data_IF_147462013072
#
_entry.id   IF_147462013072
#
_cell.length_a   1.000
_cell.length_b   1.000
_cell.length_c   1.000
_cell.angle_alpha   90.00
_cell.angle_beta   90.00
_cell.angle_gamma   90.00
#
_symmetry.space_group_name_H-M   'P 1'
#
loop_
_entity.id
_entity.type
_entity.pdbx_description
1 polymer ?
#
# COMPACT_ATOMS: atom_id res chain seq x y z
N UNK A 1 -34.48 -13.47 -8.14
CA UNK A 1 -33.46 -13.68 -9.02
C UNK A 1 -33.38 -15.56 -8.43
N UNK A 2 -33.79 -16.09 -9.71
CA UNK A 2 -32.95 -17.83 -8.89
C UNK A 2 -31.61 -17.62 -8.63
N UNK A 3 -31.00 -17.99 -7.87
CA UNK A 3 -29.28 -18.09 -7.78
C UNK A 3 -28.94 -20.06 -7.59
N UNK A 4 -28.52 -20.16 -9.21
CA UNK A 4 -28.15 -21.82 -9.32
C UNK A 4 -26.67 -21.59 -9.09
N UNK A 5 -26.59 -22.88 -8.52
CA UNK A 5 -25.15 -23.11 -7.45
C UNK A 5 -24.93 -23.69 -9.23
N UNK A 6 -23.03 -23.57 -9.20
CA UNK A 6 -22.58 -24.34 -10.28
C UNK A 6 -21.24 -24.91 -10.14
N UNK A 7 -20.71 -24.86 -9.50
CA UNK A 7 -19.37 -25.25 -8.80
C UNK A 7 -19.04 -24.61 -7.75
N UNK A 8 -17.64 -25.59 -7.40
CA UNK A 8 -16.29 -25.02 -6.34
C UNK A 8 -14.84 -24.98 -7.58
N UNK A 9 -14.44 -23.59 -7.61
CA UNK A 9 -13.21 -23.52 -8.19
C UNK A 9 -12.30 -23.26 -7.30
N UNK A 10 -10.95 -24.16 -7.14
CA UNK A 10 -9.72 -23.53 -6.99
C UNK A 10 -8.33 -23.64 -7.33
N UNK A 11 -7.87 -22.96 -7.16
CA UNK A 11 -6.24 -22.25 -7.49
C UNK A 11 -5.33 -23.59 -7.93
N UNK A 12 -4.78 -23.98 -9.13
CA UNK A 12 -3.83 -25.03 -8.93
C UNK A 12 -2.38 -25.31 -8.57
N UNK A 13 -2.03 -23.79 -8.67
CA UNK A 13 -0.50 -23.92 -8.14
C UNK A 13 -0.21 -22.62 -7.96
N UNK A 14 -1.26 -21.80 -6.90
CA UNK A 14 -0.59 -20.56 -5.96
C UNK A 14 -0.32 -20.87 -5.11
N UNK A 15 1.33 -20.20 -4.02
CA UNK A 15 1.56 -20.22 -3.08
C UNK A 15 0.22 -19.71 -2.12
N UNK A 16 -0.50 -19.09 -2.62
CA UNK A 16 -2.01 -18.30 -1.65
C UNK A 16 -2.90 -19.57 -2.21
N UNK A 17 -3.13 -20.47 -1.79
CA UNK A 17 -4.19 -20.81 -1.92
C UNK A 17 -5.75 -20.24 -1.82
N UNK A 18 -6.28 -20.31 -2.69
CA UNK A 18 -8.11 -19.80 -3.03
C UNK A 18 -8.64 -20.50 -3.33
N UNK A 19 -10.02 -20.50 -3.00
CA UNK A 19 -10.98 -21.60 -2.75
C UNK A 19 -12.59 -20.36 -3.48
N UNK A 20 -13.05 -20.58 -4.29
CA UNK A 20 -14.38 -20.23 -4.36
C UNK A 20 -15.83 -20.91 -4.74
N UNK A 21 -16.71 -20.82 -3.62
CA UNK A 21 -18.04 -21.53 -5.14
C UNK A 21 -18.41 -19.93 -5.90
N UNK A 22 -19.07 -21.34 -7.22
CA UNK A 22 -19.64 -20.36 -8.53
C UNK A 22 -21.04 -20.85 -8.36
N UNK A 23 -21.60 -19.44 -8.81
CA UNK A 23 -23.05 -19.18 -8.88
C UNK A 23 -23.02 -18.40 -10.21
N UNK A 24 -24.30 -18.61 -10.66
CA UNK A 24 -25.07 -18.10 -12.06
C UNK A 24 -26.21 -16.99 -11.34
N UNK A 25 -26.18 -16.49 -11.87
CA UNK A 25 -26.45 -14.85 -12.02
C UNK A 25 -27.10 -14.07 -13.15
N UNK A 26 -28.26 -14.26 -13.69
CA UNK A 26 -28.59 -13.83 -14.64
C UNK A 26 -27.52 -13.55 -15.65
N UNK A 27 -27.35 -15.22 -16.22
CA UNK A 27 -26.78 -15.75 -17.37
C UNK A 27 -25.08 -15.81 -16.58
N UNK A 28 -24.38 -14.55 -16.06
CA UNK A 28 -23.18 -14.42 -16.09
C UNK A 28 -22.92 -15.70 -14.39
N UNK A 29 -21.98 -16.20 -14.74
CA UNK A 29 -20.61 -17.27 -13.49
C UNK A 29 -20.37 -15.75 -12.58
N UNK A 30 -20.84 -16.25 -11.33
CA UNK A 30 -20.21 -15.76 -10.25
C UNK A 30 -18.89 -16.40 -9.61
N UNK A 31 -17.77 -15.91 -9.41
CA UNK A 31 -17.06 -16.70 -8.38
C UNK A 31 -17.12 -15.88 -6.67
N UNK A 32 -16.95 -16.49 -5.51
CA UNK A 32 -16.82 -15.68 -4.15
C UNK A 32 -16.62 -16.50 -3.14
N UNK A 33 -16.41 -15.90 -2.04
CA UNK A 33 -15.58 -17.08 -0.98
C UNK A 33 -17.52 -17.52 -0.10
N UNK A 34 -18.16 -17.15 -0.19
CA UNK A 34 -19.77 -17.38 0.56
C UNK A 34 -20.81 -17.42 -0.57
N UNK A 35 -20.20 -17.58 -1.88
CA UNK A 35 -21.30 -17.04 -3.04
C UNK A 35 -22.88 -17.70 -2.95
N UNK A 36 -22.66 -18.95 -2.10
CA UNK A 36 -24.65 -19.49 -2.20
C UNK A 36 -25.12 -18.99 -0.70
N UNK A 37 -24.71 -17.90 -0.75
CA UNK A 37 -25.44 -16.59 0.08
C UNK A 37 -25.83 -15.09 -0.21
N UNK A 38 -25.52 -15.60 -1.60
CA UNK A 38 -26.18 -14.68 -2.40
C UNK A 38 -28.05 -14.51 -2.27
N UNK A 39 -28.34 -13.05 -1.84
CA UNK A 39 -27.85 -11.96 -2.05
C UNK A 39 -27.33 -10.76 -1.21
N UNK A 40 -26.95 -11.93 0.29
CA UNK A 40 -26.67 -10.85 1.28
C UNK A 40 -24.97 -10.50 1.06
N UNK A 41 -24.28 -10.92 0.06
CA UNK A 41 -23.18 -10.57 -0.05
C UNK A 41 -22.86 -10.19 -1.64
N UNK A 42 -23.54 -9.79 -2.20
CA UNK A 42 -23.72 -9.29 -3.84
C UNK A 42 -22.63 -8.23 -3.97
N UNK A 43 -21.69 -7.88 -3.21
CA UNK A 43 -20.94 -7.12 -3.43
C UNK A 43 -19.44 -8.21 -3.38
N UNK A 44 -19.80 -9.10 -3.02
CA UNK A 44 -18.34 -9.94 -3.01
C UNK A 44 -17.93 -10.95 -4.21
N UNK A 45 -19.01 -10.98 -4.93
CA UNK A 45 -18.81 -11.85 -6.31
C UNK A 45 -18.25 -11.45 -7.37
N UNK A 46 -17.54 -12.14 -7.96
CA UNK A 46 -16.82 -11.36 -9.11
C UNK A 46 -16.91 -12.22 -10.48
N UNK A 47 -17.09 -11.51 -11.32
CA UNK A 47 -17.58 -12.62 -12.91
C UNK A 47 -16.47 -13.88 -12.48
N UNK A 48 -16.98 -14.68 -13.50
CA UNK A 48 -16.18 -15.62 -13.92
C UNK A 48 -15.15 -15.47 -14.92
N UNK A 49 -15.33 -14.91 -15.63
CA UNK A 49 -14.93 -13.70 -16.69
C UNK A 49 -13.81 -13.23 -16.25
N UNK A 50 -13.76 -12.96 -15.17
CA UNK A 50 -12.47 -12.01 -14.91
C UNK A 50 -11.82 -12.61 -13.94
N UNK A 51 -11.96 -14.32 -13.99
CA UNK A 51 -10.88 -15.25 -13.46
C UNK A 51 -10.17 -16.35 -14.41
N UNK A 52 -10.44 -15.71 -16.08
CA UNK A 52 -9.81 -15.54 -17.27
C UNK A 52 -8.14 -15.89 -17.20
N UNK A 53 -7.68 -16.37 -16.53
CA UNK A 53 -6.11 -17.07 -16.31
C UNK A 53 -6.48 -18.46 -16.75
N UNK A 54 -6.88 -19.43 -17.37
CA UNK A 54 -7.27 -20.49 -17.93
C UNK A 54 -6.38 -21.19 -17.29
N UNK A 55 -4.69 -21.16 -17.39
CA UNK A 55 -3.73 -21.82 -16.26
C UNK A 55 -3.93 -22.06 -15.24
N UNK A 56 -4.73 -20.89 -14.21
CA UNK A 56 -4.00 -21.00 -12.67
C UNK A 56 -5.42 -21.84 -12.20
N UNK A 57 -6.62 -22.09 -12.37
CA UNK A 57 -7.75 -22.50 -12.27
C UNK A 57 -7.85 -23.80 -12.42
N UNK A 58 -8.88 -24.58 -11.49
CA UNK A 58 -9.45 -26.24 -11.68
C UNK A 58 -10.54 -25.83 -10.63
N UNK A 59 -11.58 -26.78 -11.98
CA UNK A 59 -12.75 -27.15 -10.80
C UNK A 59 -12.51 -28.26 -10.55
N UNK A 60 -13.12 -28.16 -8.99
CA UNK A 60 -13.18 -29.66 -7.98
C UNK A 60 -14.45 -30.14 -7.63
N UNK A 61 -15.44 -29.29 -8.01
CA UNK A 61 -17.14 -29.56 -7.88
C UNK A 61 -17.09 -28.74 -8.39
N UNK A 62 -18.85 -29.73 -9.89
CA UNK A 62 -19.88 -28.88 -10.80
C UNK A 62 -20.76 -29.47 -10.45
N UNK A 63 -22.10 -28.56 -9.71
CA UNK A 63 -23.50 -28.80 -9.77
C UNK A 63 -24.27 -28.40 -11.05
N UNK A 64 -25.04 -29.02 -11.62
CA UNK A 64 -25.90 -29.38 -12.66
C UNK A 64 -27.90 -29.17 -12.40
N UNK A 65 -28.42 -28.13 -12.58
CA UNK A 65 -29.71 -27.42 -12.41
C UNK A 65 -29.75 -27.21 -13.74
N UNK A 66 -30.88 -26.99 -14.43
CA UNK A 66 -31.69 -26.90 -15.49
C UNK A 66 -31.92 -25.32 -15.92
N UNK A 67 -32.38 -24.47 -16.73
CA UNK A 67 -32.31 -23.08 -17.38
C UNK A 67 -33.78 -22.88 -17.18
N UNK A 68 -33.68 -21.15 -17.14
CA UNK A 68 -33.04 -19.67 -17.56
C UNK A 68 -32.41 -18.67 -16.36
N UNK A 69 -32.83 -17.58 -15.95
CA UNK A 69 -33.30 -16.44 -16.79
C UNK A 69 -32.91 -15.60 -15.89
N UNK A 70 -31.86 -14.01 -16.48
CA UNK A 70 -31.77 -13.41 -17.97
C UNK A 70 -31.57 -11.89 -17.64
N UNK A 71 -30.49 -11.63 -18.55
CA UNK A 71 -30.16 -10.42 -18.51
C UNK A 71 -29.59 -8.73 -18.27
N UNK A 72 -28.42 -8.51 -18.96
CA UNK A 72 -28.55 -6.94 -19.07
C UNK A 72 -28.41 -5.97 -17.90
N UNK A 73 -27.42 -4.80 -18.36
CA UNK A 73 -25.99 -4.31 -18.41
C UNK A 73 -25.96 -3.05 -17.70
N UNK A 74 -24.56 -2.68 -17.81
CA UNK A 74 -24.14 -1.33 -17.12
C UNK A 74 -23.18 -0.61 -18.00
N UNK A 75 -23.15 0.34 -17.64
CA UNK A 75 -22.64 1.80 -18.13
C UNK A 75 -21.93 3.05 -17.57
N UNK A 76 -20.91 3.05 -17.82
CA UNK A 76 -20.62 4.87 -17.15
C UNK A 76 -19.32 4.85 -16.14
N UNK A 77 -18.81 5.82 -16.03
CA UNK A 77 -18.04 5.98 -14.54
C UNK A 77 -17.26 7.73 -14.90
N UNK A 78 -17.52 8.50 -13.69
CA UNK A 78 -17.09 9.77 -13.91
C UNK A 78 -16.18 10.53 -12.34
N UNK A 79 -14.64 10.87 -12.52
CA UNK A 79 -14.13 11.89 -11.59
C UNK A 79 -13.85 10.56 -10.73
N UNK A 80 -12.64 10.75 -9.80
CA UNK A 80 -12.23 9.81 -8.78
C UNK A 80 -11.71 10.39 -7.36
N UNK A 81 -11.21 11.68 -7.48
CA UNK A 81 -10.55 12.02 -6.52
C UNK A 81 -10.97 13.71 -5.87
N UNK A 82 -10.93 13.84 -4.82
CA UNK A 82 -11.12 15.33 -4.30
C UNK A 82 -9.60 15.25 -3.78
N UNK A 83 -9.11 16.45 -3.48
CA UNK A 83 -8.03 16.80 -3.73
C UNK A 83 -7.48 17.75 -2.23
N UNK A 84 -6.92 17.64 -1.14
CA UNK A 84 -7.13 18.39 0.30
C UNK A 84 -5.97 18.45 0.23
N UNK A 85 -5.46 19.73 0.88
CA UNK A 85 -4.34 20.63 1.13
C UNK A 85 -3.88 21.21 2.32
N UNK A 86 -3.22 21.93 2.70
CA UNK A 86 -1.91 22.55 3.76
C UNK A 86 -2.28 21.67 5.21
N UNK A 87 -2.61 22.83 6.40
CA UNK A 87 -2.38 21.78 7.95
C UNK A 87 -3.37 20.61 7.88
N UNK A 88 -4.96 20.36 7.15
CA UNK A 88 -5.32 19.09 7.26
C UNK A 88 -4.83 17.78 6.46
N UNK A 89 -3.92 18.42 4.91
CA UNK A 89 -3.03 17.14 4.94
C UNK A 89 -1.95 16.96 5.53
N UNK A 90 -1.58 17.92 6.05
CA UNK A 90 -0.19 17.85 7.18
C UNK A 90 -0.47 17.12 8.29
N UNK A 91 -1.32 16.79 8.88
CA UNK A 91 -2.05 16.39 10.16
C UNK A 91 -2.62 14.76 9.76
N UNK A 92 -3.07 14.91 8.48
CA UNK A 92 -3.44 13.31 8.40
C UNK A 92 -2.23 12.64 7.99
N UNK A 93 -1.36 12.97 7.35
CA UNK A 93 -0.18 12.71 7.07
C UNK A 93 0.90 11.85 8.48
N UNK A 94 0.82 13.16 9.55
CA UNK A 94 1.43 13.11 10.63
C UNK A 94 0.99 11.63 11.42
N UNK A 95 -0.52 11.84 10.99
CA UNK A 95 -1.55 10.32 11.49
C UNK A 95 -1.09 9.27 11.18
N UNK A 96 -0.63 9.22 9.60
CA UNK A 96 -0.25 7.60 9.22
C UNK A 96 1.20 7.59 9.52
N UNK A 97 1.87 8.40 9.20
CA UNK A 97 3.53 8.49 10.17
C UNK A 97 3.60 7.56 11.38
N UNK A 98 2.85 7.80 12.23
CA UNK A 98 2.83 7.27 13.36
C UNK A 98 1.96 6.24 14.02
N UNK A 99 1.63 5.72 12.50
CA UNK A 99 1.56 3.83 12.72
C UNK A 99 2.52 2.78 12.00
N UNK A 100 3.62 3.58 11.20
CA UNK A 100 4.06 2.93 10.78
C UNK A 100 5.95 3.04 10.85
N UNK A 101 6.56 1.99 11.17
CA UNK A 101 7.51 2.45 11.62
C UNK A 101 9.23 2.28 10.80
N UNK A 102 8.78 1.68 9.23
CA UNK A 102 9.12 1.09 8.23
C UNK A 102 8.66 1.27 6.75
N UNK A 103 9.47 1.68 6.36
CA UNK A 103 8.78 2.08 4.53
C UNK A 103 10.00 1.91 3.68
N UNK A 104 9.87 2.58 2.08
CA UNK A 104 10.68 2.09 1.17
C UNK A 104 11.90 3.25 0.74
N UNK A 105 13.03 3.34 1.20
CA UNK A 105 13.92 4.23 -0.28
C UNK A 105 14.23 3.90 -1.23
N UNK A 106 13.67 4.69 -2.32
CA UNK A 106 14.03 4.27 -3.71
C UNK A 106 14.95 5.41 -4.19
N UNK A 107 15.94 4.84 -4.55
CA UNK A 107 17.34 5.68 -5.34
C UNK A 107 17.50 5.22 -6.45
N UNK A 108 18.03 6.17 -6.86
CA UNK A 108 18.49 6.17 -8.48
C UNK A 108 20.36 4.88 -8.61
N UNK A 109 19.52 3.86 -9.36
CA UNK A 109 21.00 3.45 -9.78
C UNK A 109 21.15 3.01 -11.26
N UNK A 110 22.02 3.87 -12.02
CA UNK A 110 21.92 3.97 -13.80
C UNK A 110 20.64 4.28 -14.29
N UNK A 111 20.34 3.13 -14.50
CA UNK A 111 18.33 3.11 -15.14
C UNK A 111 17.36 2.16 -14.95
N UNK A 112 18.14 2.01 -13.05
CA UNK A 112 16.77 1.42 -12.06
C UNK A 112 16.86 2.01 -11.15
N UNK A 113 15.47 2.16 -10.42
CA UNK A 113 15.36 2.23 -9.16
C UNK A 113 16.11 1.28 -8.57
N UNK A 114 16.49 1.77 -7.37
CA UNK A 114 17.23 0.70 -6.04
C UNK A 114 16.43 0.79 -4.99
N UNK A 115 15.13 0.20 -4.23
CA UNK A 115 14.36 0.21 -3.66
C UNK A 115 14.83 -0.63 -2.52
N UNK A 116 14.66 0.05 -1.38
CA UNK A 116 14.80 -1.30 0.37
C UNK A 116 13.78 -0.64 1.38
N UNK A 117 13.45 -1.77 1.80
CA UNK A 117 12.68 -1.36 3.11
C UNK A 117 14.04 -0.65 3.83
N UNK A 118 13.48 0.23 4.93
CA UNK A 118 14.49 0.44 5.79
C UNK A 118 13.23 1.36 7.23
N UNK A 119 13.85 1.36 8.76
CA UNK A 119 13.11 2.06 9.35
C UNK A 119 13.57 3.50 9.32
N UNK A 120 12.64 4.38 9.88
CA UNK A 120 12.71 6.22 9.70
C UNK A 120 12.22 6.62 10.91
N UNK A 121 12.99 8.16 11.47
CA UNK A 121 12.61 8.59 12.26
C UNK A 121 12.13 10.04 11.32
N UNK A 122 10.75 10.19 11.72
CA UNK A 122 9.84 11.62 10.81
C UNK A 122 10.57 12.96 11.94
N UNK A 123 10.72 13.96 11.63
CA UNK A 123 11.08 15.37 12.48
C UNK A 123 11.38 16.24 11.49
N UNK A 124 10.82 17.43 11.83
CA UNK A 124 10.77 18.56 10.97
C UNK A 124 11.28 18.82 9.58
N UNK A 125 10.65 18.00 9.06
CA UNK A 125 9.85 18.04 7.23
C UNK A 125 11.66 17.19 7.06
N UNK A 126 12.59 16.30 8.26
CA UNK A 126 13.07 15.20 7.46
C UNK A 126 12.78 13.62 7.76
N UNK A 127 13.31 12.91 7.03
CA UNK A 127 13.31 11.73 7.56
C UNK A 127 14.46 11.12 7.45
N UNK A 128 15.06 10.28 9.35
CA UNK A 128 16.39 10.27 9.73
C UNK A 128 16.54 8.72 9.39
N UNK A 129 17.62 8.15 8.32
CA UNK A 129 17.38 6.09 8.38
C UNK A 129 18.98 6.11 9.21
N UNK A 130 18.90 5.18 9.77
CA UNK A 130 20.02 4.55 10.15
C UNK A 130 21.13 3.49 9.05
N UNK A 131 22.43 3.74 8.71
CA UNK A 131 23.04 2.77 8.15
C UNK A 131 24.08 2.47 8.78
N UNK A 132 25.10 1.65 8.08
CA UNK A 132 26.20 1.26 8.38
C UNK A 132 27.13 2.16 7.50
N UNK A 133 28.48 2.50 7.35
CA UNK A 133 29.09 3.29 6.93
C UNK A 133 29.42 3.03 5.17
N UNK A 134 29.06 1.27 4.89
CA UNK A 134 29.50 0.92 3.73
C UNK A 134 28.21 0.27 3.01
N UNK A 135 28.37 0.11 1.74
CA UNK A 135 27.37 -0.73 0.97
C UNK A 135 26.73 0.48 -0.10
N UNK A 136 25.85 -0.59 -0.76
CA UNK A 136 25.31 0.14 -2.29
C UNK A 136 24.11 1.55 -1.85
N UNK A 137 23.77 1.59 -1.09
CA UNK A 137 22.58 2.43 -0.48
C UNK A 137 23.84 3.83 -0.28
N UNK A 138 24.76 3.49 0.39
CA UNK A 138 25.36 4.72 0.78
C UNK A 138 26.25 5.10 -0.31
N UNK A 139 26.98 4.07 -1.49
CA UNK A 139 27.46 4.57 -2.84
C UNK A 139 26.35 5.68 -3.58
N UNK A 140 25.18 5.17 -3.72
CA UNK A 140 24.19 5.73 -4.48
C UNK A 140 23.88 7.15 -4.07
N UNK A 141 23.45 7.43 -2.52
CA UNK A 141 23.10 8.33 -2.01
C UNK A 141 24.16 9.68 -2.24
N UNK A 142 25.29 9.25 -2.51
CA UNK A 142 26.79 10.33 -2.66
C UNK A 142 26.59 10.12 -4.50
N UNK A 143 25.90 9.65 -4.90
CA UNK A 143 25.69 9.80 -6.19
C UNK A 143 24.85 10.45 -6.87
N UNK A 144 24.06 10.36 -6.69
CA UNK A 144 22.76 10.99 -6.85
C UNK A 144 21.16 11.33 -5.75
N UNK A 145 21.62 12.74 -5.38
CA UNK A 145 20.52 13.14 -4.18
C UNK A 145 18.96 12.63 -4.60
N UNK A 146 18.39 12.67 -5.70
CA UNK A 146 17.22 12.91 -6.37
C UNK A 146 16.46 11.26 -5.76
N UNK A 147 15.37 10.94 -4.70
CA UNK A 147 14.89 10.25 -3.95
C UNK A 147 13.56 9.96 -3.49
N UNK A 148 12.43 9.55 -3.55
CA UNK A 148 11.43 8.67 -3.13
C UNK A 148 11.29 7.79 -1.76
N UNK A 149 10.62 8.14 -0.78
CA UNK A 149 10.51 7.48 0.02
C UNK A 149 8.84 7.06 0.12
N UNK A 150 8.92 5.79 0.47
CA UNK A 150 6.85 5.26 0.76
C UNK A 150 6.92 4.34 1.99
N UNK A 151 5.97 5.06 2.26
CA UNK A 151 4.93 4.22 3.52
C UNK A 151 3.82 3.75 3.07
N UNK A 152 3.44 2.71 3.60
CA UNK A 152 2.18 1.89 2.92
C UNK A 152 1.92 0.70 4.02
N UNK A 153 0.98 0.42 4.18
CA UNK A 153 0.08 -0.60 5.03
C UNK A 153 -1.52 -0.59 4.93
N UNK A 154 -1.88 -1.56 5.87
CA UNK A 154 -3.27 -1.75 5.96
C UNK A 154 -3.49 -0.62 6.50
N UNK A 155 -4.70 -0.20 6.66
CA UNK A 155 -5.43 1.48 7.40
C UNK A 155 -6.31 0.46 8.90
N UNK A 156 -6.39 -0.71 8.84
CA UNK A 156 -6.68 -1.65 9.95
C UNK A 156 -5.43 -2.85 10.04
N UNK A 157 -5.43 -2.91 11.32
CA UNK A 157 -4.62 -4.31 11.54
C UNK A 157 -5.68 -5.59 11.50
N UNK A 158 -6.49 -5.76 11.16
CA UNK A 158 -7.22 -7.20 10.68
C UNK A 158 -8.43 -6.89 9.35
N UNK A 159 -7.52 -7.49 8.37
CA UNK A 159 -8.58 -8.06 6.84
C UNK A 159 -10.04 -8.56 7.55
N UNK A 160 -10.85 -7.73 7.52
CA UNK A 160 -12.23 -8.87 8.41
C UNK A 160 -12.59 -8.31 6.80
N UNK A 161 -13.74 -9.60 6.20
CA UNK A 161 -14.96 -9.34 5.29
C UNK A 161 -14.23 -8.51 4.07
N UNK A 162 -13.13 -9.63 3.24
CA UNK A 162 -12.93 -9.04 1.82
C UNK A 162 -14.44 -9.25 0.82
N UNK A 163 -14.71 -7.87 0.82
CA UNK A 163 -15.93 -7.58 -0.33
C UNK A 163 -14.96 -7.19 -1.49
N UNK A 164 -13.90 -7.16 -1.65
CA UNK A 164 -13.16 -6.60 -2.79
C UNK A 164 -11.80 -7.06 -3.16
N UNK A 165 -11.30 -7.20 -4.01
CA UNK A 165 -9.68 -6.83 -4.42
C UNK A 165 -9.10 -5.62 -4.52
N UNK A 166 -9.86 -4.47 -3.54
CA UNK A 166 -9.62 -3.16 -3.05
C UNK A 166 -9.84 -2.72 -1.43
N UNK A 167 -8.34 -3.22 -0.98
CA UNK A 167 -8.40 -3.05 0.46
C UNK A 167 -8.68 -1.73 0.95
N UNK A 168 -9.34 -1.65 2.57
CA UNK A 168 -8.59 -0.61 3.17
C UNK A 168 -7.05 -0.39 3.51
N UNK A 169 -6.58 0.72 3.03
CA UNK A 169 -5.04 0.63 2.89
C UNK A 169 -4.64 2.43 3.10
N UNK A 170 -3.77 2.25 3.67
CA UNK A 170 -2.79 3.89 4.04
C UNK A 170 -1.51 4.01 3.31
N UNK A 171 -1.35 4.99 2.73
CA UNK A 171 0.03 5.51 2.40
C UNK A 171 0.85 6.69 2.01
N UNK A 172 1.96 7.12 2.28
CA UNK A 172 2.43 8.27 2.06
C UNK A 172 3.64 8.07 1.07
N UNK A 173 3.41 8.84 -0.11
CA UNK A 173 4.73 9.10 -0.88
C UNK A 173 5.10 10.47 -0.87
N UNK A 174 6.86 10.23 -0.01
CA UNK A 174 7.47 11.26 0.02
C UNK A 174 8.02 11.46 -1.29
N UNK A 175 8.48 12.83 -1.39
CA UNK A 175 9.34 13.42 -2.68
C UNK A 175 10.25 14.14 -2.12
N UNK A 176 12.01 13.85 -2.19
CA UNK A 176 12.80 14.86 -2.05
C UNK A 176 14.02 14.72 -2.50
N UNK A 177 14.95 15.29 -1.41
CA UNK A 177 16.67 15.10 -1.58
C UNK A 177 17.25 14.30 -0.44
N UNK A 178 18.01 13.62 -1.17
CA UNK A 178 18.82 12.49 0.18
C UNK A 178 20.20 12.86 0.17
N UNK A 179 20.77 12.97 1.65
CA UNK A 179 22.24 12.68 1.75
C UNK A 179 23.19 12.33 2.80
N UNK A 180 24.04 12.25 2.96
CA UNK A 180 24.80 11.70 4.35
C UNK A 180 25.35 12.45 4.63
N UNK A 181 24.41 12.73 6.54
CA UNK A 181 24.96 13.34 7.40
C UNK A 181 26.38 13.64 7.73
N UNK A 182 27.35 14.76 8.08
CA UNK A 182 28.05 14.69 8.20
C UNK A 182 28.30 16.02 9.25
N UNK A 183 27.63 16.75 9.73
CA UNK A 183 27.83 16.89 10.67
C UNK A 183 27.21 16.63 12.39
N UNK A 184 27.60 16.85 13.07
CA UNK A 184 28.07 15.85 14.86
C UNK A 184 26.13 16.42 15.33
N UNK A 185 26.41 17.64 15.32
CA UNK A 185 24.93 18.24 16.24
C UNK A 185 24.10 17.57 15.29
N UNK A 186 23.45 17.82 13.86
CA UNK A 186 22.12 17.08 13.04
C UNK A 186 22.30 15.47 13.33
N UNK A 187 23.66 15.16 13.18
CA UNK A 187 24.01 13.18 13.51
C UNK A 187 22.94 13.03 15.00
N UNK A 188 23.57 13.77 15.93
CA UNK A 188 23.10 13.76 17.08
C UNK A 188 21.39 13.94 17.11
N UNK A 189 21.34 14.45 16.98
CA UNK A 189 19.82 15.20 16.62
C UNK A 189 19.32 14.04 16.31
N UNK A 190 18.98 13.36 15.25
CA UNK A 190 18.63 12.21 14.72
C UNK A 190 18.92 10.87 15.69
N UNK A 191 20.07 10.71 16.30
CA UNK A 191 20.67 9.78 17.13
C UNK A 191 19.31 9.87 18.70
N UNK A 192 19.11 11.01 19.19
CA UNK A 192 18.87 11.10 20.18
C UNK A 192 16.77 11.09 19.14
N UNK A 193 16.44 11.58 18.28
CA UNK A 193 14.90 11.10 17.96
C UNK A 193 14.93 9.45 17.71
N UNK A 194 15.82 8.80 16.73
CA UNK A 194 16.04 7.33 16.85
C UNK A 194 15.87 6.80 18.32
N UNK A 195 16.88 6.64 19.06
CA UNK A 195 16.84 6.27 20.77
C UNK A 195 15.00 7.25 21.04
N UNK A 196 14.77 7.84 20.88
CA UNK A 196 13.28 8.26 21.58
C UNK A 196 12.04 7.44 20.92
N UNK A 197 12.33 7.48 19.61
CA UNK A 197 11.20 7.01 18.94
C UNK A 197 11.05 5.08 19.22
N UNK A 198 12.25 4.27 19.31
CA UNK A 198 12.73 3.17 18.90
C UNK A 198 12.82 2.71 20.73
N UNK A 199 12.90 2.90 21.57
CA UNK A 199 13.18 3.20 23.15
C UNK A 199 14.26 3.08 23.48
N UNK A 200 15.57 2.54 22.20
CA UNK A 200 16.74 2.09 22.25
C UNK A 200 17.47 2.72 23.64
N UNK A 201 18.38 2.74 24.15
CA UNK A 201 19.53 3.07 25.28
C UNK A 201 20.32 3.68 24.34
N UNK A 202 20.28 5.43 24.20
CA UNK A 202 21.86 5.90 23.64
C UNK A 202 23.23 5.56 23.94
N UNK A 203 24.18 4.71 23.37
CA UNK A 203 25.08 4.18 23.59
C UNK A 203 26.64 5.41 23.03
N UNK A 204 27.19 6.11 24.20
CA UNK A 204 28.36 6.66 23.71
C UNK A 204 29.08 5.94 22.67
N UNK A 205 29.64 6.79 21.72
CA UNK A 205 30.38 6.43 20.51
C UNK A 205 29.62 5.39 19.42
N UNK A 206 28.49 4.95 19.75
CA UNK A 206 27.60 5.52 18.16
C UNK A 206 27.74 5.45 17.38
N UNK A 207 27.33 6.66 16.59
CA UNK A 207 27.90 8.28 16.26
C UNK A 207 28.49 7.84 15.52
N UNK A 208 29.87 6.85 15.69
CA UNK A 208 31.37 6.34 14.69
C UNK A 208 31.63 5.56 14.17
N UNK A 209 30.28 4.46 14.74
CA UNK A 209 29.70 3.24 13.85
C UNK A 209 29.04 3.26 12.80
N UNK A 210 28.30 4.34 12.74
CA UNK A 210 27.17 4.93 12.06
C UNK A 210 27.35 5.48 10.78
N UNK A 211 26.20 5.91 9.94
CA UNK A 211 25.96 6.80 9.60
C UNK A 211 24.80 6.93 9.31
N UNK A 212 23.98 8.52 9.69
CA UNK A 212 22.63 8.73 9.39
C UNK A 212 22.04 9.31 7.80
N UNK A 213 21.65 8.35 7.07
CA UNK A 213 21.12 9.00 5.63
C UNK A 213 19.74 10.52 6.08
N UNK A 214 20.11 11.45 5.40
CA UNK A 214 18.91 11.97 5.97
C UNK A 214 18.31 12.17 4.72
N UNK A 215 16.80 12.39 4.61
CA UNK A 215 15.65 12.99 3.51
C UNK A 215 15.15 14.01 3.70
N UNK A 216 15.22 14.80 3.13
CA UNK A 216 14.71 16.53 3.06
C UNK A 216 13.75 16.63 2.35
N UNK A 217 12.42 16.50 2.72
CA UNK A 217 10.99 16.74 1.66
C UNK A 217 10.44 17.69 1.19
N UNK A 218 10.96 17.84 -0.05
CA UNK A 218 9.65 18.77 -0.71
C UNK A 218 8.48 18.50 -0.59
N UNK A 219 7.87 17.03 -1.40
CA UNK A 219 6.69 16.99 -0.94
C UNK A 219 6.47 15.91 -0.79
N UNK A 220 4.66 15.70 -0.36
CA UNK A 220 4.39 14.53 0.65
C UNK A 220 2.95 14.80 -0.24
N UNK A 221 2.67 13.20 -0.80
CA UNK A 221 1.31 12.75 -1.36
C UNK A 221 0.44 11.68 0.08
N UNK A 222 -0.25 11.61 0.24
CA UNK A 222 -0.63 10.64 0.86
C UNK A 222 -2.41 9.86 0.40
N UNK A 223 -2.93 8.49 0.56
CA UNK A 223 -4.12 8.00 0.27
C UNK A 223 -4.40 6.83 1.36
N UNK A 224 -5.46 7.48 2.07
CA UNK A 224 -6.49 5.93 2.66
C UNK A 224 -7.15 5.51 2.64
N UNK A 225 -8.12 4.66 2.52
CA UNK A 225 -9.15 4.24 2.32
C UNK A 225 -9.34 3.10 0.97
N UNK A 226 -10.55 2.45 1.33
CA UNK A 226 -10.49 1.35 0.23
C UNK A 226 -11.41 2.33 -1.01
N UNK A 227 -10.85 2.16 -2.43
CA UNK A 227 -11.49 2.65 -3.35
C UNK A 227 -13.42 2.01 -3.51
N UNK A 228 -14.41 2.87 -3.53
CA UNK A 228 -15.25 3.08 -3.48
C UNK A 228 -15.78 3.71 -5.21
N UNK A 229 -16.45 2.92 -6.36
CA UNK A 229 -16.94 3.84 -7.33
C UNK A 229 -17.64 4.81 -7.20
N UNK A 230 -18.69 5.01 -6.21
CA UNK A 230 -19.64 5.97 -5.94
C UNK A 230 -19.22 6.95 -5.13
N UNK A 231 -18.08 7.36 -5.22
CA UNK A 231 -17.06 8.07 -4.08
C UNK A 231 -15.96 8.47 -4.71
N UNK A 232 -15.66 10.05 -4.77
CA UNK A 232 -14.32 10.75 -4.47
C UNK A 232 -13.54 10.34 -3.49
N UNK A 233 -12.24 9.76 -3.46
CA UNK A 233 -11.70 9.43 -2.60
C UNK A 233 -10.71 10.82 -2.12
N UNK A 234 -9.85 11.03 -1.16
CA UNK A 234 -9.30 11.88 -0.86
C UNK A 234 -7.64 11.68 -1.47
N UNK A 235 -7.10 12.69 -1.95
CA UNK A 235 -5.72 12.67 -2.17
C UNK A 235 -5.28 13.62 -1.33
N UNK A 236 -4.45 13.30 -0.11
CA UNK A 236 -3.59 14.63 0.76
C UNK A 236 -2.60 15.20 -0.34
N UNK A 237 -1.88 16.39 -0.37
CA UNK A 237 -0.92 16.75 -0.77
C UNK A 237 -0.36 17.85 0.12
N UNK A 238 0.87 18.07 0.74
CA UNK A 238 1.33 18.88 1.24
C UNK A 238 3.25 19.29 0.70
N UNK A 239 3.49 20.70 0.74
CA UNK A 239 4.46 20.91 -0.16
C UNK A 239 5.43 21.79 1.15
N UNK A 240 6.42 21.28 1.42
CA UNK A 240 7.36 22.14 2.08
C UNK A 240 7.79 23.09 1.53
N UNK A 241 8.29 23.69 0.11
CA UNK A 241 8.40 24.67 -0.32
C UNK A 241 7.82 25.93 -0.83
N UNK A 242 6.51 25.96 0.37
CA UNK A 242 5.15 26.90 0.30
C UNK A 242 5.14 27.82 1.78
N UNK A 243 5.35 26.88 3.24
CA UNK A 243 5.25 27.55 3.84
C UNK A 243 6.55 27.91 4.47
#
# INVERSE_FOLDING_TARGET
>A
MPLEKIGIIETKESIVYLRYEVVRINERLYAGADAFSWPSNSQDLRALECLEIPGEWQWVERYIEAEPDYGEDKKNLKGKYNVVRGAEAKNKMLQILSRHEVGVLSLIDNDRPYAIPINHVYKDGKLYLHSGKKGKKIQLVKRNVGACYTIFGLANSEIKNVRSCHLDYESILFKGNVYVEKGDVEKERALKAITKQYGTPYQHGFSDMIEIIVFEVETMTARDQRFKPDKNRNLYFYNFLSD
#
